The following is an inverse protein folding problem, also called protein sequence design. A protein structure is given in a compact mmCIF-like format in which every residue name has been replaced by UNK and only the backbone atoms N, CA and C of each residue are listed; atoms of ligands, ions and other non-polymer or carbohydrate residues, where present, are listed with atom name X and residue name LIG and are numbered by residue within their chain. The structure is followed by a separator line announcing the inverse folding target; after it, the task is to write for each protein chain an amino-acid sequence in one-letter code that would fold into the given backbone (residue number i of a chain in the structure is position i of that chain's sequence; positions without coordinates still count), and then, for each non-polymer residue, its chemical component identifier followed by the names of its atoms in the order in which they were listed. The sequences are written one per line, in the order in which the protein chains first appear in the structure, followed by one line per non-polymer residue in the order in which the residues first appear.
data_IF_931319610080
#
_entry.id   IF_931319610080
#
_cell.length_a   1.000
_cell.length_b   1.000
_cell.length_c   1.000
_cell.angle_alpha   90.00
_cell.angle_beta   90.00
_cell.angle_gamma   90.00
#
_symmetry.space_group_name_H-M   'P 1'
#
loop_
_entity.id
_entity.type
_entity.pdbx_description
1 polymer ?
#
# COMPACT_ATOMS: atom_id res chain seq x y z
N UNK A 1 6.23 -17.08 9.26
CA UNK A 1 5.30 -17.07 9.92
C UNK A 1 4.37 -16.43 9.06
N UNK A 2 2.79 -16.46 9.48
CA UNK A 2 1.93 -16.73 8.59
C UNK A 2 0.85 -15.98 9.52
N UNK A 3 0.21 -14.80 8.78
CA UNK A 3 -0.92 -13.91 9.60
C UNK A 3 -2.08 -13.93 8.64
N UNK A 4 -3.39 -13.91 9.37
CA UNK A 4 -4.48 -13.90 8.93
C UNK A 4 -4.68 -12.82 8.57
N UNK A 5 -6.18 -12.64 8.10
CA UNK A 5 -6.88 -11.07 7.50
C UNK A 5 -7.35 -10.43 8.67
N UNK A 6 -7.43 -11.51 9.60
CA UNK A 6 -7.82 -10.82 11.83
C UNK A 6 -7.03 -10.30 12.06
N UNK A 7 -5.93 -10.95 11.63
CA UNK A 7 -4.25 -10.41 12.80
C UNK A 7 -3.74 -9.04 12.52
N UNK A 8 -4.31 -8.98 10.94
CA UNK A 8 -3.62 -7.77 10.02
C UNK A 8 -4.26 -6.19 11.21
N UNK A 9 -3.15 -5.31 11.57
CA UNK A 9 -3.34 -4.38 12.03
C UNK A 9 -3.90 -3.42 11.38
N UNK A 10 -5.30 -2.82 11.79
CA UNK A 10 -5.68 -1.06 11.22
C UNK A 10 -5.14 -0.05 11.38
N UNK A 11 -4.35 0.47 9.99
CA UNK A 11 -3.36 1.67 10.41
C UNK A 11 -4.15 2.41 9.33
N UNK A 12 -5.21 2.12 8.89
CA UNK A 12 -6.50 3.29 7.53
C UNK A 12 -6.12 4.80 8.11
N UNK A 13 -5.82 5.50 6.92
CA UNK A 13 -5.75 7.06 7.11
C UNK A 13 -6.76 7.48 6.16
N UNK A 14 -7.82 8.31 7.06
CA UNK A 14 -8.60 9.06 5.67
C UNK A 14 -10.19 8.13 5.43
N UNK A 15 -9.90 7.74 4.06
CA UNK A 15 -10.63 6.95 2.94
C UNK A 15 -9.84 5.83 2.96
N UNK A 16 -8.82 5.62 2.92
CA UNK A 16 -7.97 4.40 2.41
C UNK A 16 -7.93 3.30 3.57
N UNK A 17 -8.22 2.23 3.35
CA UNK A 17 -8.29 1.38 4.35
C UNK A 17 -6.84 0.76 3.82
N UNK A 18 -6.36 0.73 5.53
CA UNK A 18 -4.45 -0.03 5.43
C UNK A 18 -5.08 -1.10 6.21
N UNK A 19 -3.93 -2.30 5.95
CA UNK A 19 -4.19 -3.08 7.19
C UNK A 19 -2.68 -3.95 6.87
N UNK A 20 -2.23 -3.57 7.61
CA UNK A 20 -0.30 -3.95 7.65
C UNK A 20 -0.24 -5.40 8.44
N UNK A 21 0.06 -5.90 7.27
CA UNK A 21 1.25 -7.36 7.31
C UNK A 21 2.62 -7.37 8.76
N UNK A 22 1.96 -8.25 9.75
CA UNK A 22 3.45 -8.42 10.35
C UNK A 22 3.82 -7.29 10.95
N UNK A 23 3.27 -6.69 11.58
CA UNK A 23 3.64 -5.36 12.56
C UNK A 23 4.99 -5.55 13.44
N UNK A 24 4.61 -6.52 14.48
CA UNK A 24 5.69 -7.47 15.41
C UNK A 24 6.91 -8.23 14.67
N UNK A 25 6.97 -8.11 12.88
CA UNK A 25 7.83 -9.07 12.37
C UNK A 25 9.25 -8.56 13.17
N UNK A 26 9.94 -9.14 13.87
CA UNK A 26 11.37 -8.43 14.17
C UNK A 26 12.06 -7.68 12.77
N UNK A 27 13.37 -7.00 12.79
CA UNK A 27 13.66 -6.47 11.56
C UNK A 27 13.30 -6.84 10.23
N UNK A 28 11.90 -6.16 9.84
CA UNK A 28 11.13 -5.93 8.76
C UNK A 28 12.10 -4.91 8.14
N UNK A 29 12.12 -5.49 6.80
CA UNK A 29 12.72 -4.71 5.86
C UNK A 29 11.52 -3.85 4.31
N UNK A 30 10.36 -4.63 4.38
CA UNK A 30 9.71 -4.46 3.36
C UNK A 30 8.47 -4.39 4.27
N UNK A 31 8.08 -3.24 3.99
CA UNK A 31 6.15 -2.40 4.58
C UNK A 31 5.54 -3.23 3.26
N UNK A 32 4.15 -4.12 3.93
CA UNK A 32 3.42 -4.99 3.45
C UNK A 32 2.15 -4.91 3.56
N UNK A 33 1.65 -3.92 2.53
CA UNK A 33 -0.03 -3.38 2.99
C UNK A 33 -1.23 -4.41 2.28
N UNK A 34 -2.18 -4.13 2.87
CA UNK A 34 -3.14 -4.79 2.42
C UNK A 34 -4.34 -3.30 2.06
N UNK A 35 -4.69 -2.61 0.69
CA UNK A 35 -4.75 -1.48 0.81
C UNK A 35 -5.89 -1.17 -0.09
N UNK A 36 -7.19 -0.85 0.19
CA UNK A 36 -8.35 -0.11 -0.60
C UNK A 36 -8.58 1.26 -0.52
N UNK A 37 -8.36 2.06 -1.87
CA UNK A 37 -8.60 3.02 -2.40
C UNK A 37 -10.09 2.94 -2.69
N UNK A 38 -11.00 3.88 -1.73
CA UNK A 38 -12.26 4.50 -2.39
C UNK A 38 -12.23 5.18 -4.07
N UNK A 39 -13.26 5.07 -4.90
CA UNK A 39 -12.70 6.57 -6.41
C UNK A 39 -12.84 8.10 -5.63
N UNK A 40 -11.38 8.49 -5.98
CA UNK A 40 -11.34 9.72 -5.80
C UNK A 40 -10.37 10.10 -4.58
N UNK A 41 -10.10 8.81 -3.75
CA UNK A 41 -9.16 9.07 -2.56
C UNK A 41 -8.04 8.96 -3.21
N UNK A 42 -6.87 9.43 -1.80
CA UNK A 42 -5.75 9.36 -2.19
C UNK A 42 -4.66 9.38 -0.90
N UNK A 43 -3.41 9.43 -0.76
CA UNK A 43 -2.65 9.25 0.19
C UNK A 43 -2.09 10.91 0.28
N UNK A 44 -3.10 12.23 0.21
CA UNK A 44 -2.91 13.29 0.38
C UNK A 44 -2.20 13.85 -0.02
N UNK A 45 -1.54 15.05 0.14
CA UNK A 45 -0.78 16.20 -0.95
C UNK A 45 0.41 15.50 -0.44
N UNK A 46 1.41 15.11 0.71
CA UNK A 46 2.71 14.62 0.64
C UNK A 46 2.98 13.95 0.08
N UNK A 47 4.06 13.16 -0.42
CA UNK A 47 4.39 12.22 -1.17
C UNK A 47 5.07 11.28 -0.04
N UNK A 48 4.37 10.29 0.51
CA UNK A 48 5.29 9.04 1.30
C UNK A 48 6.63 8.93 1.05
N UNK A 49 7.32 9.08 2.13
CA UNK A 49 8.90 8.69 1.96
C UNK A 49 9.11 7.80 3.29
N UNK A 50 10.00 6.69 2.65
CA UNK A 50 10.75 5.97 3.85
C UNK A 50 11.56 5.12 3.81
N UNK A 51 12.81 5.06 4.57
CA UNK A 51 14.30 4.18 4.79
C UNK A 51 13.88 3.00 4.30
N UNK A 52 12.65 2.72 3.63
CA UNK A 52 12.59 0.62 3.29
C UNK A 52 11.97 0.70 1.94
N UNK A 53 12.37 -0.60 1.59
CA UNK A 53 11.44 -1.02 0.59
C UNK A 53 9.81 -1.14 0.24
N UNK A 54 9.45 -0.75 -0.79
CA UNK A 54 8.09 -0.95 -0.99
C UNK A 54 7.58 -1.34 -2.27
N UNK A 55 6.74 -2.48 -2.46
CA UNK A 55 6.40 -2.87 -3.70
C UNK A 55 4.80 -3.26 -3.84
N UNK A 56 4.13 -3.25 -4.73
CA UNK A 56 2.71 -3.44 -4.94
C UNK A 56 2.86 -4.23 -6.13
N UNK A 57 0.87 -4.84 -6.01
CA UNK A 57 0.26 -4.86 -7.38
C UNK A 57 -0.92 -5.08 -7.07
N UNK A 58 -1.57 -3.83 -8.24
CA UNK A 58 -2.84 -3.66 -8.13
C UNK A 58 -3.74 -5.07 -8.45
N UNK A 59 -4.51 -5.51 -7.30
CA UNK A 59 -5.06 -6.97 -7.13
C UNK A 59 -6.76 -6.74 -8.09
N UNK A 60 -7.26 -5.07 -7.71
CA UNK A 60 -7.88 -5.05 -8.81
C UNK A 60 -8.77 -3.76 -8.82
N UNK A 61 -9.20 -3.21 -10.12
CA UNK A 61 -9.75 -2.04 -10.08
C UNK A 61 -8.39 -1.05 -11.09
N UNK A 62 -8.50 0.16 -11.33
CA UNK A 62 -7.96 0.99 -11.57
C UNK A 62 -7.46 2.06 -10.53
N UNK A 63 -5.95 2.29 -10.78
CA UNK A 63 -5.03 3.37 -9.68
C UNK A 63 -4.48 3.99 -10.39
N UNK A 64 -4.24 5.36 -9.84
CA UNK A 64 -3.22 6.42 -10.24
C UNK A 64 -2.20 6.21 -9.38
N UNK A 65 -0.82 5.89 -10.02
CA UNK A 65 0.50 5.83 -8.70
C UNK A 65 1.21 6.73 -9.28
N UNK A 66 1.87 7.81 -8.47
CA UNK A 66 3.29 8.45 -8.75
C UNK A 66 4.26 7.87 -7.98
N UNK A 67 4.98 8.06 -8.79
CA UNK A 67 6.55 7.69 -7.80
C UNK A 67 7.79 8.63 -8.03
N UNK A 68 8.24 9.56 -7.54
CA UNK A 68 8.84 10.73 -7.67
C UNK A 68 7.78 11.81 -8.38
N UNK A 69 8.36 11.56 -9.37
CA UNK A 69 8.31 12.44 -10.78
C UNK A 69 7.02 12.36 -11.62
N UNK A 70 6.70 10.81 -11.82
CA UNK A 70 6.26 10.22 -12.68
C UNK A 70 5.21 9.53 -12.19
N UNK A 71 3.68 9.81 -12.81
CA UNK A 71 2.28 9.14 -12.92
C UNK A 71 2.12 8.31 -14.02
N UNK A 72 1.57 6.95 -13.49
CA UNK A 72 1.31 6.27 -13.74
C UNK A 72 0.07 5.50 -13.58
N UNK A 73 -0.76 5.22 -14.53
CA UNK A 73 -2.38 4.32 -14.27
C UNK A 73 -1.91 2.49 -14.07
N UNK A 74 -2.32 2.40 -13.22
CA UNK A 74 -2.20 0.52 -13.29
C UNK A 74 -3.54 -0.09 -13.37
N UNK A 75 -3.67 -0.60 -14.02
CA UNK A 75 -4.67 -1.81 -14.54
C UNK A 75 -4.28 -3.04 -13.45
N UNK A 76 -5.64 -4.12 -13.31
CA UNK A 76 -5.54 -5.07 -12.35
C UNK A 76 -3.86 -5.90 -13.06
N UNK A 77 -3.33 -6.55 -12.12
CA UNK A 77 -2.38 -7.61 -12.27
C UNK A 77 -0.77 -6.51 -12.74
N UNK A 78 -0.81 -4.57 -12.94
CA UNK A 78 0.05 -4.07 -12.87
C UNK A 78 0.84 -3.81 -11.51
N UNK A 79 2.41 -4.03 -11.73
CA UNK A 79 3.21 -4.17 -10.64
C UNK A 79 4.33 -3.11 -10.81
N UNK A 80 4.64 -2.84 -8.99
CA UNK A 80 5.57 -1.84 -9.14
C UNK A 80 6.52 -1.96 -7.69
N UNK A 81 8.03 -1.75 -7.74
CA UNK A 81 8.75 -1.86 -7.49
C UNK A 81 9.55 -0.35 -6.57
#
# INVERSE_FOLDING_TARGET
IVYKANELIDISDGAVTMKLVGRAHPSRAIAFLNEIYPPGADTGDEMLTHEGEETGILVEGRLELTVGLETFVLEAGDSYY
#
